data_IF_407823065216
#
_entry.id   IF_407823065216
#
_cell.length_a   1.000
_cell.length_b   1.000
_cell.length_c   1.000
_cell.angle_alpha   90.00
_cell.angle_beta   90.00
_cell.angle_gamma   90.00
#
_symmetry.space_group_name_H-M   'P 1'
#
loop_
_entity.id
_entity.type
_entity.pdbx_description
1 polymer ?
#
# COMPACT_ATOMS: atom_id res chain seq x y z
N UNK A 1 15.18 -16.14 -3.05
CA UNK A 1 14.07 -15.85 -3.43
C UNK A 1 13.86 -14.26 -3.36
N UNK A 2 14.17 -12.51 -3.96
CA UNK A 2 14.45 -11.89 -3.25
C UNK A 2 13.02 -10.90 -2.93
N UNK A 3 12.90 -10.52 -1.71
CA UNK A 3 11.74 -10.25 -1.70
C UNK A 3 11.33 -8.41 -2.23
N UNK A 4 10.60 -8.23 -2.81
CA UNK A 4 9.94 -6.84 -3.49
C UNK A 4 9.89 -6.06 -2.38
N UNK A 5 9.86 -4.47 -2.29
CA UNK A 5 9.43 -3.71 -1.64
C UNK A 5 8.64 -2.69 -2.27
N UNK A 6 7.42 -2.24 -1.68
CA UNK A 6 6.96 -1.32 -2.16
C UNK A 6 6.30 -0.02 -1.59
N UNK A 7 6.81 1.11 -2.49
CA UNK A 7 6.33 2.20 -1.75
C UNK A 7 4.96 2.63 -1.93
N UNK A 8 3.77 2.98 -1.00
CA UNK A 8 2.40 3.16 -1.22
C UNK A 8 2.86 4.52 -0.74
N UNK A 9 1.75 5.46 -1.71
CA UNK A 9 1.00 6.72 -1.26
C UNK A 9 0.27 6.59 -0.38
N UNK A 10 0.01 7.44 0.87
CA UNK A 10 -1.09 7.66 1.51
C UNK A 10 -1.89 8.48 1.53
N UNK A 11 -1.57 9.40 -0.21
CA UNK A 11 -2.41 10.63 0.19
C UNK A 11 -2.75 11.56 1.48
N UNK A 12 -3.49 12.66 1.42
CA UNK A 12 -3.52 13.50 2.33
C UNK A 12 -4.11 13.45 4.01
N UNK A 13 -4.21 12.16 3.79
CA UNK A 13 -4.45 11.52 5.25
C UNK A 13 -6.45 10.97 5.31
N UNK A 14 -7.42 11.48 4.35
CA UNK A 14 -8.33 10.95 4.16
C UNK A 14 -7.89 9.24 2.89
N UNK A 15 -8.82 8.50 3.47
CA UNK A 15 -8.44 6.92 2.74
C UNK A 15 -9.44 6.88 1.71
N UNK A 16 -10.10 8.34 1.55
CA UNK A 16 -10.76 8.10 -0.20
C UNK A 16 -9.69 8.51 -1.17
N UNK A 17 -8.84 9.11 -0.77
CA UNK A 17 -7.88 9.98 -2.07
C UNK A 17 -6.87 8.19 -2.28
N UNK A 18 -6.89 7.12 -1.48
CA UNK A 18 -6.16 6.00 -1.60
C UNK A 18 -6.43 5.38 -3.05
N UNK A 19 -5.66 4.97 -4.12
CA UNK A 19 -6.11 4.15 -4.99
C UNK A 19 -6.46 2.76 -4.96
N UNK A 20 -7.25 2.35 -6.09
CA UNK A 20 -7.64 0.78 -6.03
C UNK A 20 -6.40 -0.32 -5.74
N UNK A 21 -5.45 0.36 -6.51
CA UNK A 21 -4.20 -0.16 -6.83
C UNK A 21 -3.63 -0.33 -5.07
N UNK A 22 -3.60 1.23 -4.53
CA UNK A 22 -2.55 0.72 -3.42
C UNK A 22 -3.51 0.04 -2.35
N UNK A 23 -5.13 0.20 -1.82
CA UNK A 23 -5.70 -0.54 -1.31
C UNK A 23 -5.68 -2.56 -1.63
N UNK A 24 -5.70 -2.86 -2.78
CA UNK A 24 -5.09 -3.97 -3.04
C UNK A 24 -3.59 -4.70 -3.03
N UNK A 25 -2.84 -3.94 -2.91
CA UNK A 25 -1.42 -3.69 -2.26
C UNK A 25 -1.27 -3.86 -0.71
N UNK A 26 -2.07 -3.25 -0.36
CA UNK A 26 -1.87 -3.56 0.97
C UNK A 26 -2.74 -4.58 1.94
N UNK A 27 -3.98 -4.91 1.30
CA UNK A 27 -4.95 -5.89 1.27
C UNK A 27 -3.60 -7.57 1.70
N UNK A 28 -2.60 -7.48 0.19
CA UNK A 28 -2.19 -8.87 -0.30
C UNK A 28 -0.79 -8.65 0.49
N UNK A 29 -0.19 -7.71 0.88
CA UNK A 29 0.98 -7.58 1.32
C UNK A 29 0.87 -8.27 2.78
N UNK A 30 1.93 -9.13 3.05
CA UNK A 30 2.20 -9.95 4.60
C UNK A 30 2.74 -9.33 5.29
N UNK A 31 3.18 -8.27 5.26
CA UNK A 31 3.77 -7.02 5.90
C UNK A 31 3.58 -5.61 5.20
N UNK A 32 2.88 -4.88 6.43
CA UNK A 32 2.58 -3.23 6.14
C UNK A 32 3.04 -2.57 7.03
N UNK A 33 4.23 -1.42 6.80
CA UNK A 33 4.96 -0.73 7.37
C UNK A 33 4.52 0.85 7.45
N UNK A 34 4.30 1.44 8.22
CA UNK A 34 3.61 2.72 8.03
C UNK A 34 4.52 3.76 9.18
#
# INVERSE_FOLDING_TARGET
MVKKVYLIGMGPGNLEYLTLEAVDLIKRLPLFLI
#
